data_IF_746607814479
#
_entry.id   IF_746607814479
#
_cell.length_a   1.000
_cell.length_b   1.000
_cell.length_c   1.000
_cell.angle_alpha   90.00
_cell.angle_beta   90.00
_cell.angle_gamma   90.00
#
_symmetry.space_group_name_H-M   'P 1'
#
loop_
_entity.id
_entity.type
_entity.pdbx_description
1 polymer ?
#
# COMPACT_ATOMS: atom_id res chain seq x y z
N UNK A 1 11.59 -38.14 -21.25
CA UNK A 1 10.72 -37.65 -22.07
C UNK A 1 10.46 -36.54 -22.98
N UNK A 2 9.40 -36.23 -23.81
CA UNK A 2 10.00 -35.13 -24.88
C UNK A 2 9.05 -34.11 -24.21
N UNK A 3 9.24 -32.97 -23.09
CA UNK A 3 8.87 -31.95 -22.82
C UNK A 3 8.07 -31.04 -24.14
N UNK A 4 8.14 -31.55 -25.45
CA UNK A 4 7.80 -30.51 -26.47
C UNK A 4 5.89 -31.80 -26.81
N UNK A 5 6.21 -32.51 -26.81
CA UNK A 5 5.28 -33.49 -27.15
C UNK A 5 4.43 -34.17 -26.05
N UNK A 6 4.31 -33.65 -24.93
CA UNK A 6 3.55 -33.11 -23.99
C UNK A 6 3.05 -32.32 -23.73
N UNK A 7 1.20 -32.75 -23.27
CA UNK A 7 0.59 -31.60 -23.38
C UNK A 7 0.50 -30.71 -22.20
N UNK A 8 0.58 -29.35 -21.70
CA UNK A 8 0.83 -28.51 -20.81
C UNK A 8 0.84 -28.53 -19.44
N UNK A 9 -0.50 -29.99 -19.13
CA UNK A 9 -1.15 -29.97 -18.27
C UNK A 9 -0.46 -30.97 -17.39
N UNK A 10 -0.18 -32.15 -18.35
CA UNK A 10 0.24 -33.30 -17.60
C UNK A 10 2.09 -33.04 -17.18
N UNK A 11 2.28 -31.91 -18.25
CA UNK A 11 3.91 -31.65 -18.06
C UNK A 11 4.08 -30.54 -16.16
N UNK A 12 2.73 -30.09 -16.32
CA UNK A 12 2.81 -28.75 -14.94
C UNK A 12 2.50 -30.02 -13.87
N UNK A 13 1.76 -31.31 -14.41
CA UNK A 13 1.53 -32.17 -12.96
C UNK A 13 2.71 -32.80 -12.92
N UNK A 14 3.11 -33.41 -13.61
CA UNK A 14 4.91 -34.28 -13.16
C UNK A 14 5.30 -32.82 -12.50
N UNK A 15 5.57 -32.26 -13.23
CA UNK A 15 6.59 -31.26 -12.48
C UNK A 15 6.24 -30.86 -11.11
N UNK A 16 5.41 -30.74 -10.26
CA UNK A 16 4.44 -30.44 -9.13
C UNK A 16 4.91 -31.83 -8.27
N UNK A 17 4.32 -33.09 -8.97
CA UNK A 17 4.75 -34.30 -8.37
C UNK A 17 6.41 -34.21 -7.93
N UNK A 18 7.04 -34.34 -8.80
CA UNK A 18 8.53 -34.10 -8.49
C UNK A 18 9.39 -33.20 -7.62
N UNK A 19 8.26 -32.43 -7.22
CA UNK A 19 8.79 -30.79 -6.24
C UNK A 19 8.39 -31.40 -5.24
N UNK A 20 6.98 -31.57 -5.16
CA UNK A 20 6.81 -32.45 -3.85
C UNK A 20 7.47 -33.70 -3.35
N UNK A 21 8.19 -34.26 -3.97
CA UNK A 21 9.24 -35.71 -3.71
C UNK A 21 10.24 -34.39 -3.51
N UNK A 22 10.30 -33.60 -3.39
CA UNK A 22 11.78 -33.14 -2.80
C UNK A 22 12.94 -32.89 -3.93
N UNK A 23 12.41 -33.10 -4.89
CA UNK A 23 13.44 -33.03 -6.45
C UNK A 23 13.93 -31.26 -6.75
N UNK A 24 14.63 -30.90 -7.06
CA UNK A 24 14.97 -29.69 -7.70
C UNK A 24 14.62 -29.66 -8.82
N UNK A 25 13.97 -28.77 -9.11
CA UNK A 25 13.33 -28.03 -10.66
C UNK A 25 14.63 -28.36 -11.71
N UNK A 26 15.52 -28.39 -10.94
CA UNK A 26 16.72 -28.14 -12.38
C UNK A 26 17.20 -29.64 -12.58
N UNK A 27 16.95 -30.62 -11.79
CA UNK A 27 17.38 -32.23 -12.03
C UNK A 27 16.02 -32.76 -12.22
N UNK A 28 15.03 -32.71 -12.21
CA UNK A 28 13.60 -32.94 -12.69
C UNK A 28 13.74 -32.25 -14.81
N UNK A 29 14.49 -31.20 -14.89
CA UNK A 29 14.49 -30.60 -16.10
C UNK A 29 16.09 -31.43 -16.63
N UNK A 30 16.73 -31.65 -16.37
CA UNK A 30 17.66 -32.02 -16.77
C UNK A 30 17.63 -33.76 -17.01
N UNK A 31 17.40 -34.47 -15.90
CA UNK A 31 17.42 -35.60 -15.69
C UNK A 31 15.70 -36.35 -16.81
N UNK A 32 15.01 -36.16 -16.52
CA UNK A 32 13.68 -36.54 -17.12
C UNK A 32 13.48 -35.91 -18.33
N UNK A 33 13.82 -34.45 -18.34
CA UNK A 33 13.70 -34.06 -19.95
C UNK A 33 14.91 -33.53 -20.65
N UNK A 34 15.90 -33.99 -20.27
CA UNK A 34 17.36 -33.41 -21.08
C UNK A 34 17.07 -32.23 -21.55
N UNK A 35 16.68 -31.27 -20.51
CA UNK A 35 16.85 -30.08 -21.26
C UNK A 35 16.87 -28.77 -20.03
N UNK A 36 17.16 -27.70 -20.78
CA UNK A 36 17.72 -26.81 -19.62
C UNK A 36 16.26 -26.08 -18.57
N UNK A 37 16.95 -25.98 -17.78
CA UNK A 37 15.95 -25.54 -16.62
C UNK A 37 14.82 -24.06 -17.21
N UNK A 38 15.79 -23.25 -18.37
CA UNK A 38 14.75 -22.00 -18.49
C UNK A 38 13.97 -22.56 -19.04
N UNK A 39 14.34 -23.41 -20.63
CA UNK A 39 13.46 -24.12 -21.13
C UNK A 39 12.18 -24.23 -20.92
N UNK A 40 12.65 -25.54 -19.81
CA UNK A 40 10.78 -26.23 -19.55
C UNK A 40 10.26 -25.09 -18.55
N UNK A 41 10.85 -24.12 -17.88
CA UNK A 41 10.25 -23.06 -17.17
C UNK A 41 9.19 -21.69 -18.26
N UNK A 42 9.66 -21.49 -19.16
CA UNK A 42 9.66 -20.57 -20.88
C UNK A 42 8.27 -21.28 -20.94
N UNK A 43 8.45 -22.99 -21.57
CA UNK A 43 7.14 -23.62 -21.50
C UNK A 43 6.02 -23.08 -21.13
N UNK A 44 6.43 -23.86 -19.71
CA UNK A 44 5.18 -23.84 -18.50
C UNK A 44 4.23 -22.14 -18.47
N UNK A 45 5.61 -21.29 -18.41
CA UNK A 45 5.31 -19.58 -18.41
C UNK A 45 4.98 -19.14 -19.40
N UNK A 46 5.03 -19.56 -20.83
CA UNK A 46 5.05 -19.07 -21.75
C UNK A 46 4.08 -18.22 -22.40
N UNK A 47 2.83 -19.09 -22.69
CA UNK A 47 1.61 -18.90 -22.85
C UNK A 47 0.33 -18.12 -21.41
N UNK A 48 1.22 -17.86 -20.57
CA UNK A 48 0.64 -16.78 -19.87
C UNK A 48 -1.26 -18.59 -18.85
N UNK A 49 -0.18 -19.74 -18.73
CA UNK A 49 -1.48 -19.93 -18.87
C UNK A 49 -1.15 -21.06 -17.23
N UNK A 50 0.31 -20.93 -16.75
CA UNK A 50 0.80 -21.73 -15.54
C UNK A 50 1.86 -20.40 -14.50
N UNK A 51 1.74 -20.06 -13.67
CA UNK A 51 2.55 -19.20 -12.71
C UNK A 51 2.99 -19.91 -11.61
N UNK A 52 4.29 -20.14 -11.55
CA UNK A 52 5.08 -20.47 -10.74
C UNK A 52 4.60 -19.95 -8.53
N UNK A 53 4.20 -20.48 -8.11
CA UNK A 53 3.86 -20.01 -6.36
C UNK A 53 4.50 -20.93 -5.53
N UNK A 54 5.15 -20.56 -5.37
CA UNK A 54 5.85 -21.41 -3.72
C UNK A 54 6.60 -22.77 -4.65
N UNK A 55 6.86 -23.77 -4.17
CA UNK A 55 7.63 -25.20 -5.16
C UNK A 55 6.58 -25.82 -5.99
N UNK A 56 5.10 -24.65 -6.81
CA UNK A 56 4.43 -25.32 -7.69
C UNK A 56 3.99 -24.50 -8.86
N UNK A 57 3.96 -25.10 -9.72
CA UNK A 57 3.07 -24.61 -11.19
C UNK A 57 1.66 -24.72 -10.91
N UNK A 58 1.24 -23.10 -10.84
CA UNK A 58 -0.49 -23.49 -10.77
C UNK A 58 -1.16 -23.30 -11.69
N UNK A 59 -2.11 -23.16 -12.24
CA UNK A 59 -2.69 -23.07 -13.86
C UNK A 59 -3.77 -21.61 -13.37
N UNK A 60 -3.14 -20.39 -14.50
CA UNK A 60 -4.20 -19.33 -14.22
C UNK A 60 -5.15 -19.09 -15.06
N UNK A 61 -6.54 -19.48 -14.12
CA UNK A 61 -8.02 -19.45 -15.01
C UNK A 61 -8.09 -17.98 -15.67
N UNK A 62 -7.71 -18.39 -17.31
CA UNK A 62 -8.54 -17.18 -18.06
C UNK A 62 -9.29 -17.72 -18.78
N UNK A 63 -10.18 -17.35 -18.89
CA UNK A 63 -11.99 -18.02 -19.46
C UNK A 63 -12.58 -19.05 -18.80
N UNK A 64 -13.97 -18.46 -18.73
CA UNK A 64 -14.89 -19.25 -18.10
C UNK A 64 -15.66 -20.97 -18.36
N UNK A 65 -14.33 -21.28 -19.40
CA UNK A 65 -15.03 -22.63 -19.71
C UNK A 65 -14.10 -23.81 -18.95
N UNK A 66 -13.20 -23.75 -18.29
CA UNK A 66 -12.71 -24.85 -17.58
C UNK A 66 -12.88 -25.71 -16.43
N UNK A 67 -14.25 -25.39 -16.42
CA UNK A 67 -15.11 -25.82 -14.94
C UNK A 67 -15.42 -27.11 -15.80
N UNK A 68 -14.81 -28.36 -15.74
CA UNK A 68 -15.48 -29.49 -15.68
C UNK A 68 -13.92 -30.31 -16.24
N UNK A 69 -13.36 -30.75 -15.16
CA UNK A 69 -13.14 -32.26 -15.26
C UNK A 69 -12.57 -32.38 -13.54
N UNK A 70 -13.00 -33.34 -12.67
CA UNK A 70 -12.29 -33.92 -11.20
C UNK A 70 -12.38 -33.09 -10.39
N UNK A 71 -13.02 -32.76 -9.77
CA UNK A 71 -13.48 -33.51 -8.39
C UNK A 71 -12.26 -34.55 -7.76
N UNK A 72 -12.24 -34.09 -6.73
CA UNK A 72 -12.05 -34.70 -5.01
C UNK A 72 -11.61 -34.69 -4.11
N UNK A 73 -12.67 -34.26 -2.60
CA UNK A 73 -11.98 -34.34 -1.16
C UNK A 73 -11.85 -32.85 -0.93
N UNK A 74 -13.29 -32.40 -0.12
CA UNK A 74 -14.09 -32.11 1.29
C UNK A 74 -12.93 -31.27 2.09
N UNK A 75 -13.75 -30.40 2.91
CA UNK A 75 -15.09 -30.01 3.25
C UNK A 75 -15.63 -29.12 3.12
N UNK A 76 -16.93 -28.97 3.35
CA UNK A 76 -18.22 -28.26 3.71
C UNK A 76 -18.11 -26.73 4.74
N UNK A 77 -18.68 -25.72 4.16
CA UNK A 77 -19.42 -25.05 5.05
C UNK A 77 -20.61 -24.33 3.92
N UNK A 78 -21.08 -24.67 3.48
CA UNK A 78 -22.81 -24.03 3.36
C UNK A 78 -23.07 -22.67 3.47
N UNK A 79 -23.73 -22.32 2.56
CA UNK A 79 -24.82 -21.48 2.14
C UNK A 79 -25.39 -20.95 0.51
N UNK A 80 -26.06 -21.69 0.18
CA UNK A 80 -26.67 -21.19 -1.08
C UNK A 80 -27.71 -20.13 -0.52
N UNK A 81 -28.29 -18.69 -1.25
CA UNK A 81 -29.33 -18.79 -2.70
C UNK A 81 -29.01 -17.21 -2.66
N UNK A 82 -29.48 -16.76 -4.02
CA UNK A 82 -30.54 -15.99 -4.17
C UNK A 82 -30.33 -16.13 -6.28
N UNK A 83 -32.10 -16.37 -6.22
CA UNK A 83 -32.41 -16.10 -7.25
C UNK A 83 -32.91 -15.16 -7.43
N UNK A 84 -32.62 -14.11 -8.44
CA UNK A 84 -33.19 -12.52 -9.02
C UNK A 84 -34.85 -12.53 -8.96
N UNK A 85 -35.29 -11.50 -7.66
CA UNK A 85 -36.12 -10.45 -8.29
C UNK A 85 -36.12 -9.41 -7.91
N UNK A 86 -35.94 -8.70 -8.37
CA UNK A 86 -36.80 -6.93 -8.68
C UNK A 86 -35.79 -5.55 -8.88
N UNK A 87 -36.09 -5.48 -9.97
CA UNK A 87 -36.09 -3.90 -10.40
C UNK A 87 -35.78 -3.11 -9.49
N UNK A 88 -34.64 -2.06 -9.76
CA UNK A 88 -34.44 -0.84 -9.01
C UNK A 88 -32.88 -0.43 -9.10
N UNK A 89 -32.29 0.39 -10.06
CA UNK A 89 -31.35 1.13 -9.96
C UNK A 89 -30.03 0.98 -9.15
N UNK A 90 -28.81 -0.22 -9.76
CA UNK A 90 -27.61 0.00 -9.40
C UNK A 90 -26.85 0.49 -10.50
N UNK A 91 -26.79 1.45 -10.87
CA UNK A 91 -25.63 2.14 -11.79
C UNK A 91 -23.86 1.92 -11.22
N UNK A 92 -23.80 0.52 -12.16
CA UNK A 92 -22.38 0.10 -12.95
C UNK A 92 -21.10 1.94 -12.63
N UNK A 93 -20.75 2.40 -12.07
CA UNK A 93 -19.43 3.36 -11.87
C UNK A 93 -18.57 2.63 -12.63
N UNK A 94 -18.02 2.79 -13.92
CA UNK A 94 -16.88 2.22 -14.55
C UNK A 94 -16.39 3.35 -14.67
N UNK A 95 -15.11 3.57 -13.45
CA UNK A 95 -14.14 4.53 -13.70
C UNK A 95 -12.85 4.36 -14.44
N UNK A 96 -12.88 4.75 -15.88
CA UNK A 96 -11.53 4.42 -16.67
C UNK A 96 -9.99 5.46 -15.61
N UNK A 97 -9.67 4.64 -15.12
CA UNK A 97 -8.48 5.74 -14.29
C UNK A 97 -7.13 5.06 -14.06
N UNK A 98 -6.50 5.06 -15.40
CA UNK A 98 -5.17 4.37 -15.65
C UNK A 98 -4.43 3.54 -14.23
N UNK A 99 -4.96 2.57 -14.51
CA UNK A 99 -4.92 0.74 -13.97
C UNK A 99 -3.43 0.61 -13.24
N UNK A 100 -3.45 1.34 -11.87
CA UNK A 100 -2.04 0.62 -11.19
C UNK A 100 -2.63 -0.84 -10.71
N UNK A 101 -2.11 -1.70 -10.81
CA UNK A 101 -2.98 -3.28 -10.51
C UNK A 101 -2.35 -3.38 -9.61
N UNK A 102 -3.14 -2.84 -8.25
CA UNK A 102 -3.22 -3.20 -6.83
C UNK A 102 -3.28 -4.64 -6.66
N UNK A 103 -2.14 -5.47 -6.25
CA UNK A 103 -2.55 -6.82 -6.41
C UNK A 103 -3.37 -6.82 -4.75
N UNK A 104 -4.73 -6.92 -4.65
CA UNK A 104 -5.42 -6.84 -2.97
C UNK A 104 -5.09 -8.52 -2.53
N UNK A 105 -4.39 -8.36 -1.38
CA UNK A 105 -4.87 -9.35 -0.46
C UNK A 105 -6.02 -9.90 0.08
N UNK A 106 -5.98 -11.24 0.17
CA UNK A 106 -7.85 -11.59 0.81
C UNK A 106 -7.48 -10.73 2.69
N UNK A 107 -6.18 -10.37 2.87
CA UNK A 107 -6.49 -9.42 4.44
C UNK A 107 -6.42 -7.73 4.03
N UNK A 108 -6.11 -7.77 2.77
CA UNK A 108 -6.37 -6.06 2.33
C UNK A 108 -8.15 -5.91 2.41
N UNK A 109 -8.82 -6.50 1.75
CA UNK A 109 -10.23 -6.71 1.97
C UNK A 109 -11.07 -6.18 3.18
N UNK A 110 -10.42 -7.08 4.03
CA UNK A 110 -10.87 -6.13 5.36
C UNK A 110 -10.58 -5.11 6.00
N UNK A 111 -9.56 -4.34 5.66
CA UNK A 111 -8.91 -3.24 5.61
C UNK A 111 -9.62 -2.05 4.78
N UNK A 112 -9.97 -2.94 3.68
CA UNK A 112 -10.54 -1.51 3.18
C UNK A 112 -12.62 -1.67 3.55
N UNK A 113 -12.82 -2.53 3.51
CA UNK A 113 -13.83 -2.72 4.49
C UNK A 113 -13.98 -1.59 5.21
N UNK A 114 -13.14 -2.20 6.27
CA UNK A 114 -12.35 -0.74 7.50
C UNK A 114 -12.73 0.32 7.07
N UNK A 115 -11.89 0.77 6.01
CA UNK A 115 -11.61 2.40 5.07
C UNK A 115 -12.97 2.77 5.19
N UNK A 116 -14.02 1.62 4.09
CA UNK A 116 -15.34 2.64 3.73
C UNK A 116 -16.49 2.47 4.73
N UNK A 117 -16.45 1.63 5.70
CA UNK A 117 -17.46 1.36 6.76
C UNK A 117 -16.81 2.65 7.96
N UNK A 118 -15.61 3.41 7.34
CA UNK A 118 -15.50 4.36 8.77
C UNK A 118 -15.20 5.74 7.38
N UNK A 119 -15.78 5.73 6.04
CA UNK A 119 -15.82 6.56 5.30
C UNK A 119 -16.13 7.86 5.95
N UNK A 120 -17.82 8.07 6.24
CA UNK A 120 -17.82 9.18 6.97
C UNK A 120 -17.28 9.82 8.23
N UNK A 121 -16.71 9.10 9.03
CA UNK A 121 -15.96 9.16 9.96
C UNK A 121 -14.88 10.02 9.76
N UNK A 122 -14.36 9.49 8.74
CA UNK A 122 -12.63 9.86 8.19
C UNK A 122 -13.00 11.13 7.46
N UNK A 123 -14.09 11.57 6.91
CA UNK A 123 -14.84 12.38 6.21
C UNK A 123 -15.34 13.49 7.10
N UNK A 124 -15.76 13.72 8.23
CA UNK A 124 -16.32 14.10 9.42
C UNK A 124 -14.40 14.49 9.97
N UNK A 125 -13.60 13.90 9.94
CA UNK A 125 -12.42 13.94 10.72
C UNK A 125 -11.69 14.73 10.16
N UNK A 126 -11.70 14.83 8.43
CA UNK A 126 -10.69 15.99 7.31
C UNK A 126 -11.71 16.77 7.53
N UNK A 127 -13.16 17.30 7.62
CA UNK A 127 -14.01 18.72 7.70
C UNK A 127 -13.62 19.52 9.01
N UNK A 128 -13.44 18.63 10.42
CA UNK A 128 -13.39 19.54 11.50
C UNK A 128 -11.98 19.64 11.52
N UNK A 129 -10.83 19.11 10.62
CA UNK A 129 -9.41 19.15 10.48
C UNK A 129 -9.58 20.59 9.83
N UNK A 130 -9.88 20.48 8.40
CA UNK A 130 -10.16 22.01 8.19
C UNK A 130 -10.64 22.89 9.13
N UNK A 131 -12.46 22.92 8.95
CA UNK A 131 -12.75 23.72 9.71
C UNK A 131 -12.20 24.44 10.79
N UNK A 132 -11.30 23.42 11.70
CA UNK A 132 -10.14 23.81 12.42
C UNK A 132 -8.67 24.44 12.20
N UNK A 133 -8.71 24.53 11.19
CA UNK A 133 -7.39 25.49 10.92
C UNK A 133 -7.14 26.41 11.66
N UNK A 134 -7.50 26.74 11.99
CA UNK A 134 -7.16 28.30 13.40
C UNK A 134 -7.72 27.45 14.83
N UNK A 135 -8.29 26.49 14.87
CA UNK A 135 -8.22 25.77 16.60
C UNK A 135 -7.46 24.71 16.93
N UNK A 136 -6.84 23.93 15.79
CA UNK A 136 -5.74 23.15 15.38
C UNK A 136 -4.50 23.65 16.22
N UNK A 137 -4.25 24.96 15.77
CA UNK A 137 -3.33 26.15 16.21
C UNK A 137 -3.73 26.18 18.04
N UNK A 138 -4.29 26.24 18.03
CA UNK A 138 -4.86 26.19 19.49
C UNK A 138 -4.39 25.01 20.74
N UNK A 139 -4.59 23.72 19.98
CA UNK A 139 -3.72 22.04 20.95
C UNK A 139 -2.36 22.33 20.38
N UNK A 140 -2.29 23.33 21.66
CA UNK A 140 -0.61 23.47 22.49
C UNK A 140 0.16 22.72 21.92
N UNK A 141 0.89 23.25 21.13
CA UNK A 141 2.39 22.72 20.28
C UNK A 141 2.49 24.10 19.59
N UNK A 142 4.01 24.91 20.51
CA UNK A 142 4.68 25.61 19.75
C UNK A 142 5.40 25.17 17.95
N UNK A 143 4.84 25.16 16.93
CA UNK A 143 5.12 25.34 15.62
C UNK A 143 6.27 26.16 15.68
N UNK A 144 7.18 25.56 14.90
CA UNK A 144 8.53 26.70 14.19
C UNK A 144 8.23 26.53 12.80
N UNK A 145 8.26 27.64 11.67
CA UNK A 145 8.58 27.06 10.41
C UNK A 145 9.12 28.49 9.96
N UNK A 146 10.32 28.42 10.18
CA UNK A 146 11.32 29.34 9.02
C UNK A 146 11.81 29.23 7.83
N UNK A 147 12.12 30.04 7.19
CA UNK A 147 12.51 29.98 5.66
C UNK A 147 13.67 29.83 5.72
N UNK A 148 14.63 28.72 4.93
CA UNK A 148 15.87 28.62 4.07
C UNK A 148 16.38 29.71 4.18
N UNK A 149 17.21 29.94 5.00
CA UNK A 149 18.75 30.98 5.41
C UNK A 149 19.33 31.04 4.24
N UNK A 150 19.63 32.21 3.53
CA UNK A 150 20.61 32.58 2.08
C UNK A 150 21.74 32.83 2.89
N UNK A 151 22.40 33.14 4.31
CA UNK A 151 23.31 33.36 5.05
C UNK A 151 23.37 32.67 6.15
N UNK A 152 24.58 31.80 6.08
CA UNK A 152 24.50 31.12 7.34
C UNK A 152 24.60 31.83 8.92
N UNK A 153 25.52 32.68 8.88
CA UNK A 153 26.07 33.53 9.95
C UNK A 153 25.26 35.07 10.50
N UNK A 154 23.88 34.96 9.71
CA UNK A 154 23.67 35.80 9.80
C UNK A 154 23.55 36.93 11.22
N UNK A 155 23.90 37.74 12.10
CA UNK A 155 23.84 38.76 12.88
C UNK A 155 23.13 39.68 12.84
N UNK A 156 22.12 40.07 13.95
CA UNK A 156 21.36 41.39 14.12
C UNK A 156 21.36 41.43 15.75
N UNK A 157 21.60 42.70 16.38
CA UNK A 157 21.45 43.49 17.50
C UNK A 157 20.85 43.89 18.08
N UNK A 158 19.91 43.94 18.49
CA UNK A 158 18.35 44.44 18.92
C UNK A 158 18.04 45.04 20.30
N UNK A 159 18.04 46.21 20.86
CA UNK A 159 17.72 46.35 21.88
C UNK A 159 16.19 45.95 22.45
N UNK A 160 16.02 45.70 23.53
CA UNK A 160 14.81 45.00 23.68
C UNK A 160 14.59 45.43 25.23
N UNK A 161 12.91 45.61 25.48
CA UNK A 161 12.93 45.72 26.85
C UNK A 161 13.21 44.76 27.61
N UNK A 162 13.82 44.82 29.40
CA UNK A 162 14.53 44.28 29.90
C UNK A 162 13.59 42.75 30.82
N UNK A 163 12.07 43.28 30.73
CA UNK A 163 11.55 42.83 31.25
C UNK A 163 10.55 41.76 30.61
N UNK A 164 10.26 41.85 29.38
CA UNK A 164 10.10 41.42 28.25
C UNK A 164 11.00 39.73 27.69
N UNK A 165 12.28 40.23 27.95
CA UNK A 165 13.13 39.79 27.73
C UNK A 165 13.35 38.79 28.76
N UNK A 166 13.14 38.51 29.76
CA UNK A 166 13.60 37.92 30.76
C UNK A 166 12.39 37.15 30.79
N UNK A 167 10.56 37.06 30.44
CA UNK A 167 9.74 36.57 30.37
C UNK A 167 10.32 35.36 29.17
N UNK A 168 10.64 36.00 28.15
CA UNK A 168 11.00 34.82 26.62
C UNK A 168 12.11 34.80 27.06
N UNK A 169 12.92 34.80 27.62
CA UNK A 169 13.84 33.57 28.22
C UNK A 169 13.77 32.53 29.32
N UNK A 170 12.46 32.83 30.21
CA UNK A 170 12.17 31.64 31.42
C UNK A 170 10.98 30.36 29.81
N UNK A 171 10.32 31.45 28.96
CA UNK A 171 9.33 30.93 27.92
C UNK A 171 10.34 30.20 27.13
N UNK A 172 11.97 30.03 26.60
CA UNK A 172 12.78 29.75 26.01
C UNK A 172 12.97 28.33 26.61
N UNK A 173 13.62 28.67 27.99
CA UNK A 173 14.23 27.79 28.84
C UNK A 173 12.82 26.45 28.79
N UNK A 174 11.53 26.90 29.00
CA UNK A 174 10.71 25.33 28.78
C UNK A 174 10.47 24.93 27.25
N UNK A 175 10.78 25.35 26.54
CA UNK A 175 10.81 25.42 25.45
C UNK A 175 12.38 24.87 24.56
N UNK A 176 12.88 23.58 25.05
CA UNK A 176 14.15 23.69 24.52
C UNK A 176 14.73 22.67 23.27
N UNK A 177 13.36 22.23 22.53
CA UNK A 177 13.31 21.85 21.46
C UNK A 177 13.84 22.85 20.63
N UNK A 178 13.67 23.91 20.71
CA UNK A 178 13.76 25.26 19.57
C UNK A 178 15.13 26.13 20.21
N UNK A 179 15.39 26.63 19.03
CA UNK A 179 16.89 27.35 19.46
C UNK A 179 16.50 29.00 20.00
N UNK A 180 17.01 29.48 20.58
CA UNK A 180 16.59 31.15 20.59
C UNK A 180 16.37 31.78 19.54
N UNK A 181 17.51 31.41 18.74
CA UNK A 181 17.44 31.99 17.75
C UNK A 181 15.80 32.20 16.76
N UNK A 182 15.93 30.65 16.69
CA UNK A 182 14.54 29.97 16.34
C UNK A 182 12.99 30.86 16.45
N UNK A 183 12.93 30.81 17.70
CA UNK A 183 11.59 31.39 18.29
C UNK A 183 11.62 32.92 18.55
N UNK A 184 12.47 33.68 18.24
CA UNK A 184 13.02 34.82 17.72
C UNK A 184 12.63 35.11 16.38
N UNK A 185 13.13 34.34 15.40
CA UNK A 185 12.55 34.51 14.27
C UNK A 185 11.45 34.32 14.05
N UNK A 186 10.61 33.35 14.44
CA UNK A 186 8.95 32.56 14.67
C UNK A 186 8.23 34.31 14.86
N UNK A 187 8.37 34.88 16.34
CA UNK A 187 8.10 35.55 16.86
C UNK A 187 7.92 36.69 16.17
N UNK A 188 8.94 37.24 15.39
CA UNK A 188 8.84 38.43 14.32
C UNK A 188 8.21 38.17 13.40
N UNK A 189 8.33 36.58 12.89
CA UNK A 189 7.71 36.34 11.84
C UNK A 189 5.88 36.62 11.76
N UNK A 190 5.73 36.25 13.44
CA UNK A 190 4.38 36.49 13.40
C UNK A 190 3.82 37.45 13.64
N UNK A 191 4.66 38.55 14.14
CA UNK A 191 4.32 39.76 14.23
C UNK A 191 4.26 40.71 13.13
N UNK A 192 5.01 40.09 11.95
CA UNK A 192 4.68 41.14 10.86
C UNK A 192 3.47 40.21 10.05
N UNK A 193 2.97 39.08 10.09
CA UNK A 193 2.32 38.85 9.20
C UNK A 193 0.37 39.31 10.04
N UNK A 194 0.89 39.51 11.50
CA UNK A 194 -0.39 39.81 12.11
C UNK A 194 -0.43 41.56 11.83
N UNK A 195 0.20 42.01 11.54
CA UNK A 195 0.34 43.98 11.13
C UNK A 195 0.88 44.17 9.54
N UNK A 196 0.45 42.53 8.65
CA UNK A 196 0.72 42.94 7.03
C UNK A 196 -0.43 43.27 6.59
#
# INVERSE_FOLDING_TARGET
MDYKSMELDDLAGYINLQLEKGRNFTEVAVEDFSCNESTLRKRLTGKKLYKRIGNKYVRQCQTIDDKNQNSNEINDVRQSVRQDVTDGNSTQIINETKAQSIMVSPSDNEKFLGLISNYELIMKMLDNYKNNEDSFNKSNGLVVELPVEKKKDFRVTLRLNDVIYEEFKEFADRNKQFTVKELVSQALKEFIQKYK
#
